data_IF_033254147744
#
_entry.id   IF_033254147744
#
_cell.length_a   1.000
_cell.length_b   1.000
_cell.length_c   1.000
_cell.angle_alpha   90.00
_cell.angle_beta   90.00
_cell.angle_gamma   90.00
#
_symmetry.space_group_name_H-M   'P 1'
#
loop_
_entity.id
_entity.type
_entity.pdbx_description
1 polymer ?
#
# COMPACT_ATOMS: atom_id res chain seq x y z
N UNK A 1 -23.42 -7.90 -10.59
CA UNK A 1 -22.53 -7.01 -10.02
C UNK A 1 -21.46 -6.35 -10.42
N UNK A 2 -20.82 -5.64 -10.39
CA UNK A 2 -19.35 -5.22 -10.99
C UNK A 2 -18.60 -4.63 -9.40
N UNK A 3 -17.15 -5.38 -9.73
CA UNK A 3 -16.06 -5.09 -8.99
C UNK A 3 -15.47 -4.03 -9.53
N UNK A 4 -14.71 -3.15 -8.89
CA UNK A 4 -13.58 -2.13 -9.27
C UNK A 4 -12.09 -2.50 -8.21
N UNK A 5 -11.37 -2.87 -8.83
CA UNK A 5 -9.85 -2.25 -8.31
C UNK A 5 -9.22 -0.87 -8.18
N UNK A 6 -9.19 -0.38 -7.20
CA UNK A 6 -8.08 0.98 -7.46
C UNK A 6 -6.61 0.48 -7.05
N UNK A 7 -5.82 0.49 -7.73
CA UNK A 7 -4.38 -0.04 -7.49
C UNK A 7 -3.06 1.26 -7.61
N UNK A 8 -2.59 1.91 -6.22
CA UNK A 8 -1.13 2.31 -6.30
C UNK A 8 -0.22 1.40 -6.79
N UNK A 9 0.62 2.22 -7.65
CA UNK A 9 2.25 1.99 -7.97
C UNK A 9 3.13 2.34 -7.32
N UNK A 10 4.07 1.73 -7.00
CA UNK A 10 5.53 2.74 -6.23
C UNK A 10 5.88 2.25 -4.71
N UNK A 11 4.63 1.26 -4.30
CA UNK A 11 4.92 0.85 -3.02
C UNK A 11 6.02 0.43 -2.31
N UNK A 12 7.19 0.87 -1.74
CA UNK A 12 8.42 0.32 -1.36
C UNK A 12 9.14 1.18 -1.94
N UNK A 13 8.83 2.35 -3.07
CA UNK A 13 10.34 3.02 -3.34
C UNK A 13 10.66 4.04 -2.49
N UNK A 14 9.60 4.70 -2.15
CA UNK A 14 10.18 5.72 -0.77
C UNK A 14 9.47 5.30 0.57
N UNK A 15 9.67 6.48 1.57
CA UNK A 15 8.84 6.25 3.00
C UNK A 15 7.65 7.40 2.66
N UNK A 16 8.07 8.49 2.08
CA UNK A 16 6.92 8.91 1.50
C UNK A 16 5.44 8.37 0.91
N UNK A 17 6.02 8.14 -0.27
CA UNK A 17 5.66 7.08 -0.98
C UNK A 17 4.24 5.92 -0.87
N UNK A 18 5.05 5.48 0.81
CA UNK A 18 4.81 4.04 1.36
C UNK A 18 3.54 5.09 2.42
N UNK A 19 3.60 6.55 2.69
CA UNK A 19 2.98 6.94 3.83
C UNK A 19 1.77 7.40 2.74
N UNK A 20 1.86 8.28 1.64
CA UNK A 20 0.65 8.21 0.71
C UNK A 20 -0.11 7.11 0.01
N UNK A 21 0.31 5.72 -0.11
CA UNK A 21 0.06 4.56 -0.42
C UNK A 21 -1.35 4.48 0.84
N UNK A 22 -0.50 4.13 2.08
CA UNK A 22 -1.06 3.70 3.40
C UNK A 22 -2.33 4.91 3.57
N UNK A 23 -2.10 5.92 3.40
CA UNK A 23 -3.26 7.51 4.00
C UNK A 23 -4.41 6.83 3.23
N UNK A 24 -4.22 6.80 1.34
CA UNK A 24 -4.95 6.55 0.17
C UNK A 24 -5.44 5.31 0.30
N UNK A 25 -5.45 4.25 1.11
CA UNK A 25 -5.93 3.15 1.62
C UNK A 25 -6.65 3.21 2.62
N UNK A 26 -6.19 3.70 3.34
CA UNK A 26 -7.37 3.65 4.88
C UNK A 26 -8.41 5.14 4.79
N UNK A 27 -7.84 6.01 4.09
CA UNK A 27 -8.77 7.13 3.97
C UNK A 27 -9.11 7.74 2.96
N UNK A 28 -8.53 6.76 1.61
CA UNK A 28 -9.24 7.02 0.23
C UNK A 28 -9.79 5.82 -0.80
N UNK A 29 -9.47 5.87 -2.03
CA UNK A 29 -10.39 4.96 -2.59
C UNK A 29 -9.47 3.67 -2.77
N UNK A 30 -8.11 3.32 -2.25
CA UNK A 30 -6.91 2.23 -3.23
C UNK A 30 -7.61 1.16 -2.40
N UNK A 31 -8.01 0.04 -3.30
CA UNK A 31 -8.05 -0.97 -2.69
C UNK A 31 -6.91 -2.52 -3.18
N UNK A 32 -5.95 -1.51 -3.35
CA UNK A 32 -4.83 -2.67 -3.47
C UNK A 32 -3.77 -1.73 -4.07
N UNK A 33 -2.17 -2.00 -3.70
CA UNK A 33 -1.02 -1.56 -4.26
C UNK A 33 -0.14 -2.63 -4.44
N UNK A 34 0.61 -2.31 -5.47
CA UNK A 34 1.97 -3.04 -6.06
C UNK A 34 3.10 -2.82 -5.57
N UNK A 35 3.76 -3.77 -4.88
CA UNK A 35 5.21 -3.89 -4.11
C UNK A 35 6.18 -3.83 -4.75
N UNK A 36 6.82 -2.93 -4.70
CA UNK A 36 8.59 -2.71 -5.06
C UNK A 36 8.99 -3.43 -4.51
N UNK A 37 9.75 -5.05 -4.33
CA UNK A 37 10.56 -5.45 -3.49
C UNK A 37 11.68 -5.34 -3.31
N UNK A 38 12.23 -4.84 -4.48
CA UNK A 38 14.15 -4.64 -4.45
C UNK A 38 14.40 -3.03 -4.10
N UNK A 39 13.17 -2.44 -4.00
CA UNK A 39 13.00 -0.48 -3.72
C UNK A 39 13.60 -0.43 -2.17
N UNK A 40 14.09 0.68 -1.86
CA UNK A 40 14.99 0.80 -0.81
C UNK A 40 13.65 1.10 0.49
N UNK A 41 12.45 1.32 0.24
CA UNK A 41 11.61 1.50 1.32
C UNK A 41 10.44 0.43 1.22
N UNK A 42 11.24 -1.05 0.53
CA UNK A 42 10.14 -2.45 0.80
C UNK A 42 10.16 -2.93 2.20
N UNK A 43 10.66 -2.47 3.15
CA UNK A 43 10.68 -3.54 4.19
C UNK A 43 10.10 -2.96 5.45
N UNK A 44 9.83 -1.18 4.92
CA UNK A 44 8.66 0.11 5.39
C UNK A 44 7.56 -0.48 4.86
N UNK A 45 6.95 -0.67 3.55
CA UNK A 45 5.94 -0.92 2.84
C UNK A 45 5.25 -2.61 3.35
N UNK A 46 5.89 -3.48 3.96
CA UNK A 46 5.77 -4.92 4.16
C UNK A 46 5.82 -4.59 5.51
N UNK A 47 5.89 -3.69 6.34
CA UNK A 47 5.28 -3.57 8.05
C UNK A 47 4.18 -2.70 7.70
N UNK A 48 4.01 -2.07 7.04
CA UNK A 48 2.37 -1.09 7.25
C UNK A 48 1.79 -1.60 6.85
N UNK A 49 1.63 -2.99 5.37
CA UNK A 49 0.90 -4.03 4.77
C UNK A 49 0.53 -4.65 6.23
N UNK A 50 1.53 -4.94 6.70
CA UNK A 50 0.78 -6.20 7.81
C UNK A 50 0.40 -5.70 9.58
N UNK A 51 0.77 -5.01 9.54
CA UNK A 51 0.21 -3.78 10.59
C UNK A 51 -1.87 -3.71 10.38
N UNK A 52 -2.27 -3.85 9.17
CA UNK A 52 -3.85 -4.50 8.95
C UNK A 52 -4.02 -5.82 8.81
N UNK A 53 -3.48 -6.56 8.38
CA UNK A 53 -3.83 -8.08 8.72
C UNK A 53 -4.38 -8.61 9.58
N UNK A 54 -4.46 -7.82 10.96
CA UNK A 54 -5.10 -8.19 11.99
C UNK A 54 -6.41 -7.52 12.20
N UNK A 55 -7.22 -6.70 11.14
CA UNK A 55 -8.33 -6.78 11.07
C UNK A 55 -9.38 -7.67 10.19
N UNK A 56 -10.42 -7.62 10.88
CA UNK A 56 -11.42 -8.70 10.57
C UNK A 56 -12.27 -8.05 9.56
#
# INVERSE_FOLDING_TARGET
>A
MKRLVVTADDFGLSREVNEAVEQAHREGILTAASLMVSAPAAADAVARARRRNHQA
#
